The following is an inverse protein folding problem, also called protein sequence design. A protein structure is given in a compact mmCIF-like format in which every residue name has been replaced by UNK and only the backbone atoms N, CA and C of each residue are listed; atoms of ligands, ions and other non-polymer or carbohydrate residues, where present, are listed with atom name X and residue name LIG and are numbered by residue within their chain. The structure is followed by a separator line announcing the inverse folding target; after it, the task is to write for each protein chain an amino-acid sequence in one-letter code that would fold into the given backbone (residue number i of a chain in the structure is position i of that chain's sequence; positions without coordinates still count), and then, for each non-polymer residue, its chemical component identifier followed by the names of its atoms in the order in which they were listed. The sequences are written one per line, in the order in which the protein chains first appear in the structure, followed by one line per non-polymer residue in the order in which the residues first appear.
data_IF_763637388392
#
_entry.id   IF_763637388392
#
_cell.length_a   1.000
_cell.length_b   1.000
_cell.length_c   1.000
_cell.angle_alpha   90.00
_cell.angle_beta   90.00
_cell.angle_gamma   90.00
#
_symmetry.space_group_name_H-M   'P 1'
#
loop_
_entity.id
_entity.type
_entity.pdbx_description
1 polymer ?
#
# COMPACT_ATOMS: atom_id res chain seq x y z
N UNK A 1 19.30 -5.04 -3.66
CA UNK A 1 18.43 -4.21 -3.61
C UNK A 1 17.02 -4.99 -4.08
N UNK A 2 16.07 -5.08 -2.72
CA UNK A 2 15.11 -5.51 -2.98
C UNK A 2 14.04 -4.70 -4.19
N UNK A 3 13.14 -5.41 -4.86
CA UNK A 3 12.14 -4.78 -5.51
C UNK A 3 10.78 -5.30 -4.90
N UNK A 4 9.71 -5.16 -4.82
CA UNK A 4 8.49 -5.67 -4.26
C UNK A 4 7.51 -5.17 -5.57
N UNK A 5 6.93 -5.83 -5.89
CA UNK A 5 5.75 -5.69 -6.85
C UNK A 5 4.43 -6.35 -6.16
N UNK A 6 3.37 -5.39 -7.00
CA UNK A 6 2.03 -5.49 -6.50
C UNK A 6 1.14 -4.83 -7.48
N UNK A 7 -0.67 -5.56 -7.60
CA UNK A 7 -0.83 -5.23 -8.65
C UNK A 7 -2.39 -4.79 -7.92
N UNK A 8 -3.49 -3.82 -8.39
CA UNK A 8 -4.96 -3.75 -8.19
C UNK A 8 -4.81 -5.50 -8.92
N UNK A 9 -6.38 -5.87 -7.27
CA UNK A 9 -7.34 -6.89 -7.87
C UNK A 9 -8.13 -7.05 -9.47
N UNK A 10 -8.03 -5.85 -9.79
CA UNK A 10 -8.93 -5.43 -11.35
C UNK A 10 -8.01 -5.87 -11.97
N UNK A 11 -6.70 -5.87 -11.86
CA UNK A 11 -5.30 -6.01 -12.92
C UNK A 11 -5.06 -4.83 -13.52
N UNK A 12 -5.99 -3.72 -13.21
CA UNK A 12 -5.78 -2.65 -14.29
C UNK A 12 -4.54 -1.22 -14.00
N UNK A 13 -3.83 -1.72 -13.21
CA UNK A 13 -3.11 -1.01 -12.18
C UNK A 13 -1.58 -2.25 -11.59
N UNK A 14 -0.64 -1.76 -11.98
CA UNK A 14 0.41 -2.54 -11.42
C UNK A 14 1.96 -1.66 -11.23
N UNK A 15 2.45 -1.68 -9.75
CA UNK A 15 3.35 -1.23 -8.92
C UNK A 15 4.47 -1.83 -8.42
N UNK A 16 5.72 -1.20 -8.51
CA UNK A 16 7.06 -1.63 -7.90
C UNK A 16 7.71 -0.62 -6.79
N UNK A 17 7.88 -0.82 -5.50
CA UNK A 17 8.21 -0.71 -4.30
C UNK A 17 9.68 -1.22 -4.25
N UNK A 18 10.77 0.28 -4.29
CA UNK A 18 11.97 -0.41 -4.17
C UNK A 18 12.42 0.01 -2.56
N UNK A 19 13.10 -0.68 -2.05
CA UNK A 19 13.79 -0.92 -0.55
C UNK A 19 13.46 -1.96 0.58
N UNK A 20 13.35 -1.55 1.58
CA UNK A 20 13.17 -2.93 2.34
C UNK A 20 11.77 -1.68 2.99
N UNK A 21 11.16 -2.33 3.52
CA UNK A 21 9.27 -1.94 3.98
C UNK A 21 9.94 -2.16 5.47
N UNK A 22 9.50 -0.51 6.38
CA UNK A 22 9.45 -0.40 7.49
C UNK A 22 8.57 -1.66 8.56
N UNK A 23 7.38 -1.28 7.93
CA UNK A 23 6.04 -2.61 8.40
C UNK A 23 4.50 -2.08 7.37
N UNK A 24 3.93 -3.20 8.13
CA UNK A 24 2.30 -3.16 7.87
C UNK A 24 1.97 -2.47 9.07
N UNK A 25 0.85 -1.38 8.96
CA UNK A 25 -0.08 -0.57 9.79
C UNK A 25 -1.14 -0.60 9.52
N UNK A 26 -1.84 -1.32 10.75
CA UNK A 26 -3.40 -1.12 10.64
C UNK A 26 -4.09 0.67 10.82
N UNK A 27 -4.84 1.44 9.61
CA UNK A 27 -5.15 2.74 9.61
C UNK A 27 -6.32 2.30 10.04
N UNK A 28 -7.06 3.30 11.27
CA UNK A 28 -8.50 3.08 11.68
C UNK A 28 -9.26 4.69 11.63
N UNK A 29 -8.56 5.49 10.73
CA UNK A 29 -9.01 6.92 10.63
C UNK A 29 -10.53 6.83 9.66
N UNK A 30 -11.43 7.23 9.73
CA UNK A 30 -12.84 7.76 9.32
C UNK A 30 -12.58 7.62 7.51
N UNK A 31 -11.85 7.85 6.90
CA UNK A 31 -10.81 7.75 5.56
C UNK A 31 -11.48 6.20 5.09
N UNK A 32 -10.11 5.32 5.79
CA UNK A 32 -9.81 4.11 5.59
C UNK A 32 -10.89 3.35 6.20
N UNK A 33 -11.78 3.52 7.00
CA UNK A 33 -12.72 2.51 6.60
C UNK A 33 -13.88 2.80 6.45
N UNK A 34 -14.26 4.23 5.99
CA UNK A 34 -15.40 3.91 4.34
C UNK A 34 -14.68 3.65 3.44
N UNK A 35 -13.29 3.70 2.92
CA UNK A 35 -12.78 3.27 1.56
C UNK A 35 -12.84 1.61 1.57
N UNK A 36 -12.79 0.83 2.57
CA UNK A 36 -12.59 -0.35 2.99
C UNK A 36 -14.24 -0.89 3.14
N UNK A 37 -14.82 -0.10 4.12
CA UNK A 37 -16.02 -1.06 4.51
C UNK A 37 -15.99 -1.51 5.49
N UNK A 38 -14.45 -1.46 6.50
CA UNK A 38 -13.92 -2.35 7.06
C UNK A 38 -13.76 -1.64 8.88
N UNK A 39 -13.31 -2.01 10.28
CA UNK A 39 -13.15 -1.40 11.29
C UNK A 39 -11.60 -0.50 11.14
N UNK A 40 -10.54 -1.03 9.71
CA UNK A 40 -9.76 -0.22 9.46
C UNK A 40 -9.09 -0.87 8.35
N UNK A 41 -8.16 -0.41 7.47
CA UNK A 41 -7.09 -0.72 6.65
C UNK A 41 -6.18 -0.85 6.83
N UNK A 42 -5.40 -2.41 6.12
CA UNK A 42 -3.55 -2.55 6.21
C UNK A 42 -2.76 -1.60 4.96
N UNK A 43 -2.36 -0.93 5.57
CA UNK A 43 -1.40 0.13 4.76
C UNK A 43 -0.14 0.23 4.62
N UNK A 44 0.85 0.29 4.33
CA UNK A 44 2.29 0.74 3.98
C UNK A 44 2.30 2.06 3.83
N UNK A 45 3.90 2.26 4.65
CA UNK A 45 4.29 3.50 4.80
C UNK A 45 5.41 4.13 3.38
N UNK A 46 5.74 4.43 2.00
CA UNK A 46 6.41 4.14 0.92
C UNK A 46 6.84 5.74 0.85
N UNK A 47 8.33 5.97 0.88
CA UNK A 47 8.90 7.07 0.58
C UNK A 47 8.54 7.24 -1.22
N UNK A 48 7.88 8.96 -1.21
CA UNK A 48 7.36 8.75 -2.54
C UNK A 48 8.28 8.44 -3.71
N UNK A 49 10.00 8.84 -3.66
CA UNK A 49 10.93 8.49 -4.47
C UNK A 49 11.26 6.42 -4.68
N UNK A 50 10.41 6.00 -4.23
CA UNK A 50 10.95 4.74 -3.78
C UNK A 50 9.62 4.07 -4.83
N UNK A 51 8.49 4.39 -5.13
CA UNK A 51 7.00 4.16 -5.34
C UNK A 51 7.62 4.31 -7.04
N UNK A 52 7.03 3.22 -7.81
CA UNK A 52 6.37 3.18 -9.10
C UNK A 52 5.14 2.88 -9.48
N UNK A 53 4.47 3.27 -10.28
CA UNK A 53 2.76 2.65 -10.38
C UNK A 53 1.86 3.69 -11.49
#
# INVERSE_FOLDING_TARGET
MTVLTGSCLCGARAYEIEGELDGVWMCHCSLCRKASGSVGNAILIVPRIAFAG
#
